data_IF_115690175597
#
_entry.id   IF_115690175597
#
_cell.length_a   1.000
_cell.length_b   1.000
_cell.length_c   1.000
_cell.angle_alpha   90.00
_cell.angle_beta   90.00
_cell.angle_gamma   90.00
#
_symmetry.space_group_name_H-M   'P 1'
#
loop_
_entity.id
_entity.type
_entity.pdbx_description
1 polymer ?
#
# COMPACT_ATOMS: atom_id res chain seq x y z
N UNK A 1 3.10 -3.28 29.06
CA UNK A 1 2.02 -4.44 29.93
C UNK A 1 1.59 -3.01 30.95
N UNK A 2 2.16 -1.99 31.48
CA UNK A 2 2.13 -1.30 32.40
C UNK A 2 0.72 -0.64 32.46
N UNK A 3 0.45 0.08 31.25
CA UNK A 3 -0.55 0.39 31.15
C UNK A 3 -2.11 -0.22 31.00
N UNK A 4 -1.78 -1.59 30.32
CA UNK A 4 -3.36 -2.18 30.14
C UNK A 4 -3.45 -2.67 31.76
N UNK A 5 -2.96 -2.97 32.64
CA UNK A 5 -3.13 -3.50 34.00
C UNK A 5 -3.58 -1.92 34.52
N UNK A 6 -3.18 -0.78 34.07
CA UNK A 6 -3.36 0.19 34.55
C UNK A 6 -4.76 0.91 34.30
N UNK A 7 -5.14 0.68 32.89
CA UNK A 7 -6.48 0.19 32.36
C UNK A 7 -7.76 -0.61 33.28
N UNK A 8 -7.24 -1.82 33.47
CA UNK A 8 -7.83 -3.01 34.24
C UNK A 8 -8.01 -2.58 35.50
N UNK A 9 -7.47 -1.97 36.29
CA UNK A 9 -7.79 -1.46 37.43
C UNK A 9 -8.74 -0.44 37.28
N UNK A 10 -8.46 0.56 36.55
CA UNK A 10 -9.26 1.47 36.82
C UNK A 10 -10.71 1.29 36.37
N UNK A 11 -10.82 0.52 35.00
CA UNK A 11 -12.17 -0.29 35.00
C UNK A 11 -13.13 -1.09 35.92
N UNK A 12 -12.62 -1.76 36.94
CA UNK A 12 -12.80 -2.48 38.00
C UNK A 12 -12.81 -1.71 39.24
N UNK A 13 -12.44 -0.92 39.61
CA UNK A 13 -12.16 0.89 40.69
C UNK A 13 -13.05 1.16 40.43
N UNK A 14 -13.51 1.45 39.53
CA UNK A 14 -14.56 3.31 39.05
C UNK A 14 -16.09 2.34 38.87
N UNK A 15 -16.26 0.91 38.68
CA UNK A 15 -17.33 0.19 38.34
C UNK A 15 -18.05 1.18 39.19
N UNK A 16 -19.90 1.07 38.77
CA UNK A 16 -20.75 1.19 39.22
C UNK A 16 -21.29 -0.44 39.63
N UNK A 17 -20.93 -1.11 40.82
CA UNK A 17 -21.58 -2.41 41.10
C UNK A 17 -23.07 -2.70 41.30
N UNK A 18 -23.86 -1.36 41.31
CA UNK A 18 -25.02 -1.23 42.02
C UNK A 18 -26.10 -1.28 40.42
N UNK A 19 -25.25 -0.79 39.27
CA UNK A 19 -26.02 -0.41 38.08
C UNK A 19 -26.23 -2.22 37.34
N UNK A 20 -27.24 -2.76 37.66
CA UNK A 20 -27.67 -4.22 37.11
C UNK A 20 -28.32 -3.95 35.55
N UNK A 21 -27.87 -2.90 34.40
CA UNK A 21 -28.25 -2.41 33.58
C UNK A 21 -27.07 -2.92 32.83
N UNK A 22 -26.13 -2.26 32.87
CA UNK A 22 -24.83 -2.12 32.17
C UNK A 22 -23.83 -3.34 32.76
N UNK A 23 -23.31 -4.20 31.82
CA UNK A 23 -22.34 -4.99 32.32
C UNK A 23 -20.39 -4.84 31.97
N UNK A 24 -19.73 -4.71 33.39
CA UNK A 24 -18.77 -4.74 32.95
C UNK A 24 -18.25 -5.58 32.02
N UNK A 25 -17.42 -5.11 30.79
CA UNK A 25 -17.30 -5.39 30.24
C UNK A 25 -15.70 -5.12 29.19
N UNK A 26 -15.21 -6.18 28.74
CA UNK A 26 -12.98 -5.65 28.11
C UNK A 26 -13.37 -6.37 26.54
N UNK A 27 -13.60 -5.92 25.42
CA UNK A 27 -13.86 -6.10 24.13
C UNK A 27 -12.65 -5.83 23.65
N UNK A 28 -12.06 -6.44 22.60
CA UNK A 28 -11.06 -7.19 21.76
C UNK A 28 -11.06 -6.88 20.43
N UNK A 29 -11.35 -5.93 19.41
CA UNK A 29 -11.31 -5.87 18.17
C UNK A 29 -9.68 -6.26 17.57
N UNK A 30 -9.74 -5.48 16.19
CA UNK A 30 -8.37 -6.01 15.72
C UNK A 30 -7.41 -4.94 15.94
N UNK A 31 -8.38 -3.47 16.34
CA UNK A 31 -7.76 -2.35 16.31
C UNK A 31 -7.50 -1.65 17.55
N UNK A 32 -8.31 -2.31 18.23
CA UNK A 32 -9.13 -1.73 19.91
C UNK A 32 -9.04 -2.55 20.65
N UNK A 33 -8.43 -1.94 21.68
CA UNK A 33 -8.90 -2.58 23.19
C UNK A 33 -9.80 -1.69 24.08
N UNK A 34 -11.13 -2.00 24.17
CA UNK A 34 -12.59 -1.42 24.74
C UNK A 34 -12.08 -1.81 26.31
N UNK A 35 -12.29 -1.21 27.14
CA UNK A 35 -12.64 -0.80 28.61
C UNK A 35 -14.15 -0.10 29.00
N UNK A 36 -15.41 -1.06 29.40
CA UNK A 36 -16.36 -0.72 29.38
C UNK A 36 -16.68 -0.71 30.98
N UNK A 37 -17.03 0.11 31.75
CA UNK A 37 -17.38 0.26 32.97
C UNK A 37 -18.91 0.68 33.52
N UNK A 38 -19.75 0.06 34.04
CA UNK A 38 -20.62 0.67 34.41
C UNK A 38 -20.54 2.08 35.33
N UNK A 39 -21.60 3.03 35.26
CA UNK A 39 -21.56 3.91 35.79
C UNK A 39 -20.57 5.69 35.01
N UNK A 40 -21.09 6.46 35.28
CA UNK A 40 -20.74 8.24 35.03
C UNK A 40 -19.40 8.41 35.36
N UNK A 41 -18.47 8.93 34.55
CA UNK A 41 -17.40 9.74 35.79
C UNK A 41 -17.93 10.21 36.51
N UNK A 42 -16.97 10.56 38.01
CA UNK A 42 -17.56 11.50 38.75
C UNK A 42 -16.59 12.71 38.61
N UNK A 43 -15.86 13.06 37.99
CA UNK A 43 -15.03 14.31 37.47
C UNK A 43 -14.65 14.23 36.22
N UNK A 44 -14.65 15.61 35.66
CA UNK A 44 -14.42 16.36 33.73
C UNK A 44 -13.33 15.27 33.58
N UNK A 45 -13.66 14.40 32.31
CA UNK A 45 -12.55 14.05 30.82
C UNK A 45 -11.50 14.20 30.90
N UNK A 46 -11.58 15.98 30.45
CA UNK A 46 -10.36 16.77 30.53
C UNK A 46 -9.90 17.03 31.51
N UNK A 47 -10.13 16.51 32.80
CA UNK A 47 -9.21 17.17 33.74
C UNK A 47 -8.40 16.05 34.33
N UNK A 48 -9.40 14.77 34.53
CA UNK A 48 -8.86 13.55 34.62
C UNK A 48 -7.80 12.92 33.31
N UNK A 49 -7.54 13.24 32.44
CA UNK A 49 -6.57 13.05 31.27
C UNK A 49 -5.33 13.76 31.81
N UNK A 50 -5.95 15.10 32.19
CA UNK A 50 -4.40 16.07 32.72
C UNK A 50 -3.99 15.48 33.94
N UNK A 51 -4.41 14.65 34.75
CA UNK A 51 -4.40 13.81 36.08
C UNK A 51 -4.63 15.46 37.37
N UNK A 52 -5.09 16.24 36.65
CA UNK A 52 -5.71 16.79 37.59
C UNK A 52 -6.64 16.57 38.75
N UNK A 53 -7.88 15.77 38.28
CA UNK A 53 -8.96 15.52 39.41
C UNK A 53 -8.86 14.11 39.18
N UNK A 54 -9.35 13.41 40.32
CA UNK A 54 -9.26 12.26 40.45
C UNK A 54 -10.42 12.19 42.00
N UNK A 55 -11.72 11.40 41.63
CA UNK A 55 -12.40 10.35 42.50
C UNK A 55 -12.78 9.09 42.17
N UNK A 56 -12.18 8.07 43.07
CA UNK A 56 -12.14 6.93 43.19
C UNK A 56 -13.63 6.77 43.59
N UNK A 57 -14.38 5.61 42.97
CA UNK A 57 -15.51 5.02 43.52
C UNK A 57 -15.79 4.11 44.50
N UNK A 58 -14.59 3.14 44.28
CA UNK A 58 -14.39 1.86 45.19
C UNK A 58 -13.22 2.10 45.69
N UNK A 59 -13.40 2.93 46.62
CA UNK A 59 -12.02 3.51 47.43
C UNK A 59 -11.08 1.73 48.10
N UNK A 60 -12.09 1.07 48.62
CA UNK A 60 -11.44 -0.44 48.87
C UNK A 60 -11.17 -0.95 48.18
N UNK A 61 -11.81 -1.50 47.03
CA UNK A 61 -10.70 -2.00 45.86
C UNK A 61 -10.26 -1.51 45.34
N UNK A 62 -9.32 0.09 45.72
CA UNK A 62 -8.40 0.19 45.05
C UNK A 62 -7.23 0.10 46.20
N UNK A 63 -7.60 -0.06 47.50
CA UNK A 63 -6.35 -0.35 48.22
C UNK A 63 -6.41 -1.41 48.43
N UNK A 64 -7.23 -2.58 47.74
CA UNK A 64 -6.56 -4.11 47.81
C UNK A 64 -5.93 -4.04 46.56
N UNK A 65 -5.94 -3.84 45.60
CA UNK A 65 -5.31 -3.57 44.16
C UNK A 65 -3.54 -2.71 44.69
N UNK A 66 -4.13 -1.71 45.50
CA UNK A 66 -2.52 -1.28 45.81
C UNK A 66 -2.06 -1.97 46.63
N UNK A 67 -2.42 -2.67 47.59
CA UNK A 67 -1.59 -3.64 48.37
C UNK A 67 -1.23 -4.85 47.97
N UNK A 68 -1.84 -5.25 46.90
CA UNK A 68 -1.25 -6.51 45.96
C UNK A 68 -0.38 -6.37 44.60
N UNK A 69 0.43 -5.05 44.69
CA UNK A 69 1.31 -4.21 44.09
C UNK A 69 0.60 -3.86 42.28
N UNK A 70 -0.60 -4.06 42.29
CA UNK A 70 -0.95 -3.79 40.72
C UNK A 70 -1.14 -2.12 40.44
N UNK A 71 -1.37 -1.45 41.22
CA UNK A 71 -1.60 0.10 41.44
C UNK A 71 -0.93 1.29 42.40
N UNK A 72 0.00 2.07 42.14
CA UNK A 72 0.58 2.67 42.93
C UNK A 72 0.12 3.64 43.58
N UNK A 73 -0.42 5.00 42.67
CA UNK A 73 -1.30 5.96 43.32
C UNK A 73 -2.70 6.25 43.00
N UNK A 74 -3.65 6.81 43.84
CA UNK A 74 -4.51 7.44 43.40
C UNK A 74 -4.71 8.48 42.51
N UNK A 75 -5.07 8.39 41.07
CA UNK A 75 -5.49 9.45 40.41
C UNK A 75 -4.93 10.32 39.43
N UNK A 76 -3.58 9.48 39.00
CA UNK A 76 -2.76 9.78 37.73
C UNK A 76 -3.24 8.59 37.24
N UNK A 77 -3.94 7.40 37.41
CA UNK A 77 -3.92 6.34 36.51
C UNK A 77 -4.69 6.66 34.87
N UNK A 78 -5.43 7.48 34.86
CA UNK A 78 -5.96 8.06 33.61
C UNK A 78 -5.07 8.67 32.84
N UNK A 79 -4.21 9.57 33.38
CA UNK A 79 -3.15 10.35 32.72
C UNK A 79 -2.08 9.71 32.27
N UNK A 80 -1.85 8.64 33.01
CA UNK A 80 -0.53 8.01 32.88
C UNK A 80 -0.87 6.84 31.60
N UNK A 81 -2.11 6.09 31.68
CA UNK A 81 -2.09 5.50 30.67
C UNK A 81 -2.17 6.01 29.14
N UNK A 82 -2.88 7.41 29.47
CA UNK A 82 -2.98 8.33 27.56
C UNK A 82 -1.39 9.31 28.01
N UNK A 83 -0.14 8.87 28.37
CA UNK A 83 0.50 9.60 28.53
C UNK A 83 1.49 8.37 27.75
N UNK A 84 1.48 7.32 28.57
CA UNK A 84 2.19 5.98 28.04
C UNK A 84 1.58 5.14 26.90
N UNK A 85 0.42 5.12 26.82
CA UNK A 85 -0.28 4.88 25.39
C UNK A 85 0.29 5.34 24.25
N UNK A 86 0.11 7.11 24.32
CA UNK A 86 0.94 7.82 22.87
C UNK A 86 2.25 7.43 22.93
N UNK A 87 3.04 7.49 24.08
CA UNK A 87 4.47 7.13 23.58
C UNK A 87 4.86 5.57 22.75
N UNK A 88 4.25 4.68 23.48
CA UNK A 88 4.62 3.49 23.00
C UNK A 88 3.73 3.10 21.65
N UNK A 89 2.84 3.74 21.42
CA UNK A 89 1.75 3.30 20.55
C UNK A 89 1.68 4.58 19.29
N UNK A 90 1.74 5.87 19.85
CA UNK A 90 1.77 7.01 19.42
C UNK A 90 0.26 7.28 18.82
N UNK A 91 -0.66 6.26 19.68
CA UNK A 91 -1.83 6.51 19.13
C UNK A 91 -2.71 7.09 20.54
N UNK A 92 -3.45 8.36 20.58
CA UNK A 92 -4.02 8.84 21.66
C UNK A 92 -5.62 8.04 22.13
N UNK A 93 -5.23 7.58 23.36
CA UNK A 93 -6.60 6.65 23.98
C UNK A 93 -7.67 7.89 23.50
N UNK A 94 -8.87 7.17 23.39
CA UNK A 94 -10.15 7.41 23.88
C UNK A 94 -10.77 7.29 25.26
N UNK A 95 -11.28 8.53 25.76
CA UNK A 95 -12.02 8.22 27.43
C UNK A 95 -13.65 9.04 26.86
N UNK A 96 -14.71 8.52 27.65
CA UNK A 96 -16.13 8.98 27.11
C UNK A 96 -16.50 8.39 27.81
N UNK A 97 -17.71 9.23 28.40
CA UNK A 97 -18.79 9.01 29.39
C UNK A 97 -20.25 8.86 29.09
N UNK A 98 -21.21 8.25 29.32
CA UNK A 98 -22.54 8.51 29.57
C UNK A 98 -23.42 8.66 30.91
N UNK A 99 -24.40 9.04 30.80
CA UNK A 99 -24.99 9.01 32.00
C UNK A 99 -24.97 7.37 32.95
N UNK A 100 -24.85 6.15 32.04
CA UNK A 100 -24.94 4.66 32.50
C UNK A 100 -23.46 3.78 32.69
N UNK A 101 -22.83 4.61 31.89
CA UNK A 101 -21.50 4.12 31.66
C UNK A 101 -20.59 4.97 31.30
N UNK A 102 -19.02 4.08 31.85
CA UNK A 102 -17.51 4.90 31.04
C UNK A 102 -16.84 4.05 30.10
N UNK A 103 -16.53 4.70 29.16
CA UNK A 103 -15.54 3.81 27.82
C UNK A 103 -14.05 3.93 27.97
N UNK A 104 -12.89 3.72 28.17
CA UNK A 104 -12.06 4.02 27.94
C UNK A 104 -11.46 2.89 26.38
N UNK A 105 -10.52 3.46 25.45
CA UNK A 105 -10.88 2.92 24.34
C UNK A 105 -9.22 3.09 23.93
N UNK A 106 -8.74 2.08 23.51
CA UNK A 106 -7.37 2.23 23.56
C UNK A 106 -7.29 1.73 22.15
N UNK A 107 -6.66 2.51 21.28
CA UNK A 107 -6.47 2.17 19.97
C UNK A 107 -4.81 1.50 19.72
N UNK A 108 -5.20 0.14 19.16
CA UNK A 108 -3.88 -0.98 19.09
C UNK A 108 -3.33 -0.58 17.60
N UNK A 109 -2.14 -0.26 17.46
CA UNK A 109 -1.23 -0.11 16.31
C UNK A 109 -0.86 -1.52 15.59
N UNK A 110 -0.65 -2.04 14.10
CA UNK A 110 -0.15 -2.90 13.97
C UNK A 110 1.33 -3.22 14.24
N UNK A 111 1.83 -4.54 14.56
CA UNK A 111 2.91 -5.33 14.75
C UNK A 111 3.63 -4.09 14.20
N UNK A 112 3.79 -4.03 12.67
CA UNK A 112 4.77 -3.36 12.51
C UNK A 112 4.83 -1.99 12.49
N UNK A 113 3.82 -1.19 13.05
CA UNK A 113 3.92 0.04 13.29
C UNK A 113 4.71 0.04 15.00
N UNK A 114 4.13 -0.79 15.48
CA UNK A 114 4.89 -0.71 16.68
C UNK A 114 6.30 -0.94 17.05
N UNK A 115 6.79 -1.86 15.97
CA UNK A 115 8.08 -2.42 15.97
C UNK A 115 9.26 -0.88 15.11
N UNK A 116 8.63 -0.51 14.31
CA UNK A 116 9.07 1.01 13.44
C UNK A 116 8.76 1.83 14.63
N UNK A 117 8.11 2.01 15.89
CA UNK A 117 8.05 2.97 16.85
C UNK A 117 9.48 2.58 17.45
N UNK A 118 9.21 1.55 18.14
CA UNK A 118 10.55 0.88 19.05
C UNK A 118 11.97 1.46 18.47
N UNK A 119 12.18 0.71 16.94
CA UNK A 119 13.41 0.90 16.69
C UNK A 119 13.32 2.74 16.13
N UNK A 120 12.86 3.26 15.79
CA UNK A 120 13.04 4.58 15.75
C UNK A 120 13.41 5.35 16.67
N UNK A 121 12.74 5.51 18.24
CA UNK A 121 12.96 6.05 19.80
C UNK A 121 13.98 5.60 20.14
N UNK A 122 15.04 3.79 19.57
CA UNK A 122 16.24 3.41 19.84
C UNK A 122 17.02 3.80 19.31
N UNK A 123 17.18 4.72 17.76
CA UNK A 123 17.65 5.29 17.01
C UNK A 123 18.07 6.38 17.47
N UNK A 124 17.15 6.95 17.52
CA UNK A 124 16.87 9.00 17.65
C UNK A 124 16.55 8.97 19.09
N UNK A 125 16.06 8.24 19.62
CA UNK A 125 15.93 8.62 21.40
C UNK A 125 14.99 10.15 21.14
N UNK A 126 14.68 10.57 21.83
CA UNK A 126 14.20 11.73 22.38
C UNK A 126 13.90 12.92 20.75
N UNK A 127 14.81 13.18 19.93
CA UNK A 127 14.82 13.49 19.23
C UNK A 127 13.41 13.22 18.38
N UNK A 128 13.38 11.86 18.41
CA UNK A 128 12.34 11.46 17.43
C UNK A 128 10.72 11.53 18.71
N UNK A 129 11.02 11.37 19.75
CA UNK A 129 9.57 11.75 20.09
C UNK A 129 9.24 13.23 20.83
N UNK A 130 10.04 13.99 20.33
CA UNK A 130 8.96 15.40 20.73
C UNK A 130 8.93 16.10 18.67
N UNK A 131 9.32 15.42 18.16
CA UNK A 131 8.95 15.67 16.39
C UNK A 131 7.40 15.70 15.98
N UNK A 132 7.14 16.62 14.98
CA UNK A 132 6.13 16.73 14.80
C UNK A 132 5.23 15.50 14.52
N UNK A 133 3.90 15.19 14.55
CA UNK A 133 3.36 14.18 14.36
C UNK A 133 3.22 13.77 12.78
N UNK A 134 3.40 14.47 11.76
CA UNK A 134 3.76 13.95 10.22
C UNK A 134 5.41 13.94 10.17
N UNK A 135 6.17 14.58 10.72
CA UNK A 135 7.73 13.64 10.59
C UNK A 135 7.56 12.38 11.23
N UNK A 136 6.82 12.15 12.29
CA UNK A 136 6.83 10.68 13.07
C UNK A 136 6.19 9.77 11.90
N UNK A 137 5.21 9.93 11.12
CA UNK A 137 4.63 9.09 10.45
C UNK A 137 5.01 9.05 9.19
N UNK A 138 5.69 9.78 8.79
CA UNK A 138 7.03 9.86 7.38
C UNK A 138 8.18 8.50 7.86
N UNK A 139 8.67 8.91 9.21
CA UNK A 139 9.69 8.12 9.61
C UNK A 139 9.41 6.29 9.59
N UNK A 140 8.09 6.25 10.40
CA UNK A 140 7.50 5.25 10.25
C UNK A 140 7.28 4.15 8.77
N UNK A 141 7.03 5.49 8.05
CA UNK A 141 6.77 4.50 6.85
C UNK A 141 8.04 3.94 6.23
N UNK A 142 9.14 4.99 6.03
CA UNK A 142 10.39 4.85 5.86
C UNK A 142 11.37 3.05 7.08
N UNK A 143 10.53 3.05 8.25
CA UNK A 143 10.99 1.80 8.35
C UNK A 143 10.36 1.14 7.75
N UNK A 144 9.10 0.88 7.70
CA UNK A 144 8.29 -0.21 7.28
C UNK A 144 8.50 -0.78 5.68
N UNK A 145 9.18 0.45 5.03
CA UNK A 145 9.71 -0.44 4.07
C UNK A 145 10.87 -0.64 3.73
N UNK A 146 11.21 -1.16 5.20
CA UNK A 146 12.94 -1.76 4.93
C UNK A 146 14.16 -0.64 5.01
N UNK A 147 13.15 0.96 5.40
CA UNK A 147 14.69 1.64 5.62
C UNK A 147 14.48 2.77 4.22
N UNK A 148 13.82 2.91 3.30
CA UNK A 148 13.91 3.93 2.17
C UNK A 148 12.44 4.41 1.79
N UNK A 149 12.29 5.07 1.61
CA UNK A 149 10.92 5.69 1.04
C UNK A 149 11.10 6.85 -0.35
N UNK A 150 9.94 7.24 -1.07
CA UNK A 150 10.27 8.01 -2.03
C UNK A 150 8.48 8.88 -2.10
N UNK A 151 8.71 9.88 -2.72
CA UNK A 151 7.37 10.57 -2.46
C UNK A 151 6.30 10.67 -2.95
N UNK A 152 6.13 8.89 -3.68
CA UNK A 152 4.67 8.49 -3.88
C UNK A 152 4.36 7.73 -3.12
N UNK A 153 5.38 6.86 -2.77
CA UNK A 153 4.86 5.72 -0.87
C UNK A 153 4.28 6.60 -0.41
N UNK A 154 4.78 7.96 0.30
CA UNK A 154 4.32 8.95 0.98
C UNK A 154 3.29 9.55 0.53
N UNK A 155 2.54 10.12 -0.35
CA UNK A 155 1.99 10.43 -1.37
C UNK A 155 0.28 9.47 -1.27
N UNK A 156 0.67 8.39 -1.48
CA UNK A 156 -0.16 7.17 -1.67
C UNK A 156 -0.97 6.99 0.26
N UNK A 157 0.25 6.90 1.11
CA UNK A 157 0.35 6.17 2.18
C UNK A 157 -0.49 7.55 3.37
N UNK A 158 -0.31 8.80 2.80
CA UNK A 158 -0.15 10.07 3.78
C UNK A 158 -1.22 10.92 3.07
N UNK A 159 -1.47 10.70 1.58
CA UNK A 159 -2.68 11.58 0.84
C UNK A 159 -3.75 11.90 1.52
N UNK A 160 -4.23 10.81 2.39
CA UNK A 160 -5.37 11.31 3.12
C UNK A 160 -5.03 12.20 4.46
N UNK A 161 -3.77 12.64 5.10
CA UNK A 161 -3.63 13.32 6.24
C UNK A 161 -2.76 14.66 5.87
N UNK A 162 -1.81 14.60 4.48
CA UNK A 162 -0.87 15.84 3.86
C UNK A 162 -1.16 15.83 2.75
N UNK A 163 -1.12 17.33 2.42
CA UNK A 163 -0.96 17.42 0.66
C UNK A 163 0.47 17.13 0.15
N UNK A 164 0.69 16.84 -0.88
CA UNK A 164 1.80 16.85 -1.49
C UNK A 164 3.14 17.62 -0.99
N UNK A 165 2.30 18.71 -1.06
CA UNK A 165 3.06 20.09 -0.23
C UNK A 165 4.04 20.43 1.19
N UNK A 166 3.37 19.70 1.81
CA UNK A 166 3.61 19.63 2.82
C UNK A 166 4.41 18.65 3.39
N UNK A 167 4.10 16.99 2.31
CA UNK A 167 5.41 16.15 2.45
C UNK A 167 6.80 16.48 1.64
N UNK A 168 6.62 17.33 1.10
CA UNK A 168 8.08 18.21 0.56
C UNK A 168 8.83 18.94 1.06
N UNK A 169 7.60 19.67 2.06
CA UNK A 169 8.62 20.66 3.09
C UNK A 169 9.19 19.87 4.29
N UNK A 170 8.30 18.79 4.93
CA UNK A 170 8.45 17.36 5.68
C UNK A 170 10.29 16.86 5.74
N UNK A 171 10.20 16.27 4.34
CA UNK A 171 11.22 15.99 3.58
C UNK A 171 12.81 16.46 4.00
N UNK A 172 12.38 18.07 3.54
CA UNK A 172 13.17 19.02 3.58
C UNK A 172 13.90 19.04 4.93
N UNK A 173 13.26 19.58 5.95
CA UNK A 173 13.33 19.67 7.57
C UNK A 173 14.12 18.50 8.10
N UNK A 174 13.48 16.69 7.54
CA UNK A 174 13.79 15.83 7.88
C UNK A 174 15.36 15.50 7.47
N UNK A 175 15.92 15.94 6.47
CA UNK A 175 17.01 15.97 6.07
C UNK A 175 18.01 16.69 6.87
N UNK A 176 17.08 18.30 7.05
CA UNK A 176 18.23 19.21 7.58
C UNK A 176 18.60 18.91 8.89
N UNK A 177 17.34 17.88 9.63
CA UNK A 177 17.90 17.85 11.38
C UNK A 177 18.54 15.89 11.04
N UNK A 178 18.48 15.68 10.12
CA UNK A 178 19.70 14.31 9.40
C UNK A 178 18.63 13.52 10.30
N UNK A 179 17.58 13.34 10.30
CA UNK A 179 16.91 11.64 10.56
C UNK A 179 17.00 11.32 9.75
N UNK A 180 17.05 11.89 7.73
CA UNK A 180 16.98 11.39 6.36
C UNK A 180 17.94 11.49 5.90
N UNK A 181 18.61 10.40 4.81
CA UNK A 181 19.54 10.90 3.96
C UNK A 181 18.58 10.94 2.44
N UNK A 182 19.18 12.03 1.75
CA UNK A 182 18.33 11.67 0.39
C UNK A 182 19.38 11.76 -0.78
N UNK A 183 18.89 10.38 -1.63
CA UNK A 183 19.86 10.00 -2.63
C UNK A 183 18.81 9.94 -4.19
N UNK A 184 19.86 9.86 -5.16
CA UNK A 184 19.14 9.98 -6.54
C UNK A 184 18.63 11.54 -6.72
N UNK A 185 18.20 11.67 -8.02
CA UNK A 185 17.97 12.51 -9.26
C UNK A 185 16.30 12.66 -9.15
N UNK A 186 16.20 14.50 -9.31
CA UNK A 186 14.23 14.63 -9.85
C UNK A 186 13.60 14.00 -9.56
N UNK A 187 13.17 12.90 -10.48
CA UNK A 187 12.01 11.86 -10.63
C UNK A 187 12.27 10.76 -9.75
N UNK A 188 13.79 10.33 -9.51
CA UNK A 188 13.73 9.17 -8.94
C UNK A 188 14.72 9.42 -7.75
N UNK A 189 13.81 10.86 -6.83
CA UNK A 189 15.04 11.33 -5.76
C UNK A 189 14.02 10.26 -4.77
N UNK A 190 14.92 9.13 -3.71
CA UNK A 190 14.67 8.32 -2.73
C UNK A 190 15.24 9.13 -1.19
N UNK A 191 14.27 9.06 -0.11
CA UNK A 191 15.60 9.00 0.92
C UNK A 191 15.26 7.66 1.86
N UNK A 192 16.67 7.71 2.54
CA UNK A 192 17.15 6.13 3.60
C UNK A 192 17.04 6.72 4.86
N UNK A 193 17.08 5.34 5.27
CA UNK A 193 16.93 5.66 6.88
C UNK A 193 18.78 6.11 7.15
N UNK A 194 19.43 6.30 8.12
CA UNK A 194 20.82 6.92 8.89
C UNK A 194 21.73 5.30 8.87
N UNK A 195 20.79 3.92 9.03
CA UNK A 195 21.04 2.66 9.13
C UNK A 195 20.88 1.91 8.08
N UNK A 196 20.43 2.67 7.24
CA UNK A 196 19.87 2.10 6.02
C UNK A 196 20.56 1.95 4.75
N UNK A 197 22.08 2.32 4.96
CA UNK A 197 23.67 2.44 4.50
C UNK A 197 23.75 1.33 2.77
N UNK A 198 23.03 0.22 3.39
CA UNK A 198 23.49 -0.87 2.21
C UNK A 198 22.63 -1.43 1.85
N UNK A 199 21.20 -0.95 1.28
CA UNK A 199 19.93 -1.59 0.72
C UNK A 199 20.63 -1.31 -1.09
N UNK A 200 20.10 -2.08 -1.40
CA UNK A 200 21.01 -2.65 -2.83
C UNK A 200 19.71 -1.98 -3.61
N UNK A 201 20.25 -0.86 -4.80
CA UNK A 201 18.33 0.31 -5.78
C UNK A 201 18.16 -1.20 -5.91
N UNK A 202 18.15 -2.27 -6.86
CA UNK A 202 17.48 -3.31 -7.17
C UNK A 202 16.55 -3.61 -6.51
N UNK A 203 16.55 -4.07 -5.32
CA UNK A 203 15.64 -4.46 -4.23
C UNK A 203 14.95 -3.52 -4.16
N UNK A 204 14.87 -1.93 -4.01
CA UNK A 204 13.73 -1.51 -3.53
C UNK A 204 12.82 -1.08 -4.97
N UNK A 205 13.20 -0.72 -6.00
CA UNK A 205 12.19 -1.19 -7.20
C UNK A 205 11.10 -2.61 -7.38
N UNK A 206 12.22 -3.22 -6.72
CA UNK A 206 10.95 -4.65 -6.48
C UNK A 206 10.20 -4.73 -5.52
N UNK A 207 10.34 -3.96 -4.51
CA UNK A 207 9.59 -3.62 -3.17
C UNK A 207 8.39 -2.31 -3.32
N UNK A 208 8.73 -1.50 -4.30
CA UNK A 208 8.46 -0.42 -4.15
C UNK A 208 6.96 -0.86 -5.20
N UNK A 209 7.06 -1.89 -6.04
CA UNK A 209 5.50 -2.51 -6.65
C UNK A 209 5.26 -3.44 -5.73
N UNK A 210 5.73 -4.35 -4.39
CA UNK A 210 5.06 -4.87 -3.69
C UNK A 210 4.47 -3.52 -2.36
N UNK A 211 5.04 -3.06 -2.19
CA UNK A 211 4.36 -2.11 -0.85
C UNK A 211 3.18 -1.32 -1.75
N UNK A 212 3.59 -1.23 -3.08
CA UNK A 212 2.35 -0.12 -3.78
C UNK A 212 0.88 -1.57 -4.05
N UNK A 213 1.21 -2.87 -3.47
CA UNK A 213 0.36 -3.85 -3.52
C UNK A 213 -0.65 -4.64 -2.74
N UNK A 214 0.36 -4.16 -1.01
CA UNK A 214 -0.24 -4.12 0.42
C UNK A 214 -1.27 -3.44 0.68
N UNK A 215 -1.27 -2.31 0.48
CA UNK A 215 -2.31 -1.45 1.27
C UNK A 215 -3.78 -0.65 -0.04
N UNK A 216 -3.95 -1.14 -1.11
CA UNK A 216 -5.20 -1.04 -1.72
C UNK A 216 -6.06 -1.73 -1.54
N UNK A 217 -6.47 -1.48 -0.39
CA UNK A 217 -8.12 -2.31 -0.08
C UNK A 217 -8.80 -2.46 -1.97
N UNK A 218 -9.02 -1.44 -2.85
CA UNK A 218 -9.46 -1.49 -3.96
C UNK A 218 -8.70 -2.71 -5.04
N UNK A 219 -7.83 -2.38 -4.09
CA UNK A 219 -6.87 -3.16 -5.61
C UNK A 219 -6.83 -4.44 -5.17
N UNK A 220 -6.85 -5.14 -3.74
CA UNK A 220 -7.51 -6.22 -3.78
C UNK A 220 -8.63 -6.90 -4.28
N UNK A 221 -9.33 -5.93 -4.14
CA UNK A 221 -10.66 -6.07 -4.82
C UNK A 221 -10.55 -6.63 -6.77
N UNK A 222 -9.73 -5.45 -6.81
CA UNK A 222 -10.13 -5.61 -8.13
C UNK A 222 -8.41 -6.52 -8.35
N UNK A 223 -7.99 -7.19 -7.81
CA UNK A 223 -6.81 -7.96 -8.04
C UNK A 223 -7.30 -9.41 -7.83
N UNK A 224 -8.20 -9.41 -6.61
CA UNK A 224 -8.82 -10.48 -6.62
C UNK A 224 -10.17 -11.21 -7.39
N UNK A 225 -10.69 -9.44 -7.81
CA UNK A 225 -11.43 -9.81 -9.35
C UNK A 225 -10.42 -10.52 -10.32
N UNK A 226 -9.57 -9.72 -10.55
CA UNK A 226 -8.85 -9.89 -11.60
C UNK A 226 -7.87 -11.17 -11.13
N UNK A 227 -7.38 -12.28 -10.25
CA UNK A 227 -6.66 -13.11 -9.95
C UNK A 227 -8.09 -14.41 -9.85
N UNK A 228 -9.50 -14.35 -9.31
CA UNK A 228 -10.51 -14.87 -9.62
C UNK A 228 -10.84 -14.86 -10.94
N UNK A 229 -10.74 -13.87 -11.84
CA UNK A 229 -10.99 -13.91 -13.34
C UNK A 229 -9.57 -14.72 -14.18
N UNK A 230 -8.41 -14.75 -13.29
CA UNK A 230 -7.53 -15.26 -13.76
C UNK A 230 -7.13 -16.19 -13.34
N UNK A 231 -8.20 -17.33 -12.47
CA UNK A 231 -8.28 -18.73 -12.07
C UNK A 231 -9.36 -19.08 -13.13
N UNK A 232 -10.60 -18.33 -13.33
CA UNK A 232 -11.44 -18.64 -14.20
C UNK A 232 -11.26 -18.51 -15.89
N UNK A 233 -9.87 -17.62 -15.72
CA UNK A 233 -9.66 -17.82 -17.57
C UNK A 233 -8.56 -18.71 -18.34
N UNK A 234 -8.24 -19.23 -17.45
CA UNK A 234 -7.74 -20.24 -18.57
C UNK A 234 -8.21 -22.19 -18.67
N UNK A 235 -8.60 -21.54 -19.72
CA UNK A 235 -8.32 -22.97 -20.97
C UNK A 235 -8.85 -21.84 -22.00
N UNK A 236 -7.58 -21.26 -22.22
CA UNK A 236 -7.20 -20.83 -23.20
C UNK A 236 -6.80 -21.62 -24.43
N UNK A 237 -7.47 -22.50 -25.14
CA UNK A 237 -6.80 -23.17 -26.24
C UNK A 237 -5.94 -23.04 -26.71
N UNK A 238 -4.64 -22.93 -26.44
CA UNK A 238 -3.12 -22.83 -27.15
C UNK A 238 -2.77 -23.58 -28.03
N UNK A 239 -1.88 -23.19 -29.47
CA UNK A 239 -1.70 -24.68 -29.94
C UNK A 239 -0.29 -24.58 -29.77
N UNK A 240 0.67 -25.74 -30.05
CA UNK A 240 2.04 -25.82 -30.06
C UNK A 240 3.40 -24.63 -30.33
N UNK A 241 2.96 -23.61 -30.71
CA UNK A 241 3.68 -22.45 -31.05
C UNK A 241 3.31 -21.50 -30.15
N UNK A 242 2.45 -21.54 -29.18
CA UNK A 242 2.17 -20.33 -28.42
C UNK A 242 0.66 -19.80 -28.41
N UNK A 243 0.35 -19.85 -29.72
CA UNK A 243 -0.57 -19.32 -30.03
C UNK A 243 -2.10 -19.14 -29.58
N UNK A 244 -3.38 -18.86 -29.95
CA UNK A 244 -4.64 -18.72 -29.35
C UNK A 244 -5.52 -19.46 -30.52
N UNK A 245 -6.27 -20.44 -30.19
CA UNK A 245 -6.70 -20.76 -30.91
C UNK A 245 -8.35 -20.52 -30.77
N UNK A 246 -8.85 -19.65 -32.46
CA UNK A 246 -10.19 -18.90 -32.18
C UNK A 246 -10.91 -19.36 -33.31
N UNK A 247 -11.65 -20.21 -33.21
CA UNK A 247 -12.24 -21.23 -34.51
C UNK A 247 -11.19 -21.49 -35.38
N UNK A 248 -10.98 -21.03 -36.49
CA UNK A 248 -10.36 -21.55 -37.57
C UNK A 248 -9.18 -20.99 -37.54
N UNK A 249 -9.12 -19.77 -36.74
CA UNK A 249 -7.91 -18.35 -36.87
C UNK A 249 -7.48 -18.62 -35.80
N UNK A 250 -5.89 -18.42 -35.64
CA UNK A 250 -4.80 -18.34 -35.13
C UNK A 250 -4.33 -17.12 -34.66
N UNK A 251 -4.14 -16.43 -33.52
CA UNK A 251 -3.87 -15.21 -32.79
C UNK A 251 -2.83 -15.41 -31.97
N UNK A 252 -1.43 -14.56 -32.06
CA UNK A 252 -0.54 -13.98 -31.95
C UNK A 252 -0.96 -12.99 -30.47
N UNK A 253 -0.92 -13.35 -29.11
CA UNK A 253 -1.51 -12.42 -28.35
C UNK A 253 0.13 -11.45 -27.83
N UNK A 254 0.72 -12.20 -27.11
CA UNK A 254 1.53 -12.08 -26.67
C UNK A 254 3.14 -12.63 -27.00
N UNK A 255 3.93 -12.22 -27.13
CA UNK A 255 5.90 -12.97 -27.79
C UNK A 255 6.01 -13.90 -26.37
N UNK A 256 5.56 -13.67 -25.11
CA UNK A 256 6.17 -13.94 -24.16
C UNK A 256 5.60 -15.59 -23.78
N UNK A 257 4.28 -15.78 -24.51
CA UNK A 257 3.81 -17.35 -24.74
C UNK A 257 4.36 -17.70 -25.71
N UNK A 258 5.07 -17.72 -26.84
CA UNK A 258 5.22 -18.13 -28.02
C UNK A 258 6.82 -19.14 -27.70
N UNK A 259 6.26 -19.80 -28.62
CA UNK A 259 7.69 -21.31 -28.36
C UNK A 259 9.12 -20.42 -29.44
N UNK A 260 10.33 -20.47 -28.33
CA UNK A 260 11.21 -20.01 -28.59
C UNK A 260 11.22 -20.37 -30.09
N UNK A 261 11.50 -21.66 -30.90
CA UNK A 261 12.13 -21.47 -32.09
C UNK A 261 11.25 -20.80 -33.17
N UNK A 262 9.47 -21.11 -32.75
CA UNK A 262 8.96 -20.27 -33.78
C UNK A 262 8.95 -18.62 -33.38
N UNK A 263 9.23 -18.27 -32.37
CA UNK A 263 9.87 -16.44 -32.01
C UNK A 263 10.93 -16.20 -33.02
N UNK A 264 11.99 -17.31 -32.88
CA UNK A 264 12.86 -16.96 -33.23
C UNK A 264 13.11 -16.75 -35.25
N UNK A 265 11.80 -17.91 -36.03
CA UNK A 265 11.37 -17.73 -37.38
C UNK A 265 10.80 -16.61 -37.51
N UNK A 266 10.03 -15.75 -36.88
CA UNK A 266 9.21 -14.55 -36.62
C UNK A 266 10.19 -13.44 -36.81
N UNK A 267 11.12 -13.46 -36.31
CA UNK A 267 12.75 -12.83 -35.57
C UNK A 267 13.33 -12.55 -37.10
N UNK A 268 13.41 -14.03 -37.46
CA UNK A 268 14.11 -14.32 -38.64
C UNK A 268 13.69 -13.27 -39.68
N UNK A 269 12.31 -12.86 -40.05
CA UNK A 269 11.88 -12.28 -40.99
C UNK A 269 11.91 -10.99 -41.33
N UNK A 270 12.48 -10.43 -39.94
CA UNK A 270 12.99 -9.01 -39.77
C UNK A 270 14.74 -8.53 -40.07
N UNK A 271 15.20 -7.85 -40.99
CA UNK A 271 16.82 -7.58 -40.57
C UNK A 271 16.79 -7.06 -39.74
N UNK A 272 18.28 -7.45 -39.15
CA UNK A 272 18.38 -6.78 -37.81
C UNK A 272 18.68 -5.07 -38.05
N UNK A 273 19.25 -5.11 -39.55
CA UNK A 273 19.64 -3.68 -39.86
C UNK A 273 18.06 -2.66 -39.47
N UNK A 274 16.71 -2.95 -40.06
CA UNK A 274 15.96 -2.58 -39.54
C UNK A 274 15.32 -2.46 -38.34
N UNK A 275 15.58 -3.37 -37.57
CA UNK A 275 15.16 -3.78 -35.87
C UNK A 275 15.94 -2.53 -35.02
N UNK A 276 17.21 -2.10 -35.00
CA UNK A 276 18.41 -1.30 -34.91
C UNK A 276 18.14 0.37 -35.68
N UNK A 277 16.94 0.60 -36.85
CA UNK A 277 17.04 1.81 -36.78
C UNK A 277 16.20 3.07 -35.83
N UNK A 278 16.69 4.10 -35.24
CA UNK A 278 16.30 5.01 -34.77
C UNK A 278 14.72 5.51 -35.65
N UNK A 279 14.64 5.76 -36.88
CA UNK A 279 13.71 6.14 -37.69
C UNK A 279 13.26 5.38 -38.79
N UNK A 280 12.24 4.40 -38.56
CA UNK A 280 11.66 3.16 -39.78
C UNK A 280 10.93 3.90 -40.96
N UNK A 281 11.09 3.72 -41.81
CA UNK A 281 10.58 4.05 -43.43
C UNK A 281 9.41 3.23 -43.54
N UNK A 282 8.27 4.01 -43.90
CA UNK A 282 6.94 3.45 -43.84
C UNK A 282 6.86 2.37 -44.71
N UNK A 283 7.05 2.36 -45.87
CA UNK A 283 7.38 1.06 -46.81
C UNK A 283 7.80 0.17 -46.31
N UNK A 284 9.06 0.27 -45.83
CA UNK A 284 10.21 -1.42 -44.86
C UNK A 284 8.40 -1.47 -43.52
N UNK A 285 8.08 -0.55 -42.95
CA UNK A 285 7.16 -1.10 -42.14
C UNK A 285 6.04 -2.23 -42.59
N UNK A 286 5.82 -1.69 -43.92
CA UNK A 286 4.54 -2.17 -44.61
C UNK A 286 4.48 -3.54 -44.50
N UNK A 287 6.04 -3.83 -45.69
CA UNK A 287 6.28 -5.00 -45.92
C UNK A 287 6.26 -6.09 -44.72
N UNK A 288 6.95 -5.36 -43.71
CA UNK A 288 7.09 -6.68 -42.52
C UNK A 288 5.86 -6.90 -41.88
N UNK A 289 4.85 -5.82 -41.37
CA UNK A 289 3.68 -6.31 -40.92
C UNK A 289 3.18 -6.92 -42.20
N UNK A 290 2.70 -6.87 -43.32
CA UNK A 290 2.02 -7.66 -44.19
C UNK A 290 2.82 -9.34 -43.62
N UNK A 291 3.88 -9.11 -43.96
CA UNK A 291 4.67 -10.35 -43.64
C UNK A 291 4.07 -11.04 -42.76
N UNK A 292 4.56 -10.86 -41.39
CA UNK A 292 3.94 -11.14 -40.12
C UNK A 292 2.88 -11.81 -40.10
N UNK A 293 1.59 -10.69 -40.49
CA UNK A 293 -0.02 -10.75 -40.49
C UNK A 293 -0.68 -11.58 -41.80
N UNK A 294 0.67 -12.23 -42.19
CA UNK A 294 -0.31 -12.64 -43.83
C UNK A 294 -0.98 -14.75 -42.96
N UNK A 295 -0.48 -15.24 -42.22
CA UNK A 295 -1.58 -16.37 -42.25
C UNK A 295 -1.86 -16.81 -40.27
N UNK A 296 -1.82 -15.56 -40.06
CA UNK A 296 -2.05 -15.61 -38.36
C UNK A 296 -2.70 -13.98 -38.16
N UNK A 297 -3.49 -13.71 -37.27
CA UNK A 297 -4.16 -12.71 -36.88
C UNK A 297 -2.69 -12.27 -35.37
N UNK A 298 -2.33 -11.20 -35.71
CA UNK A 298 -1.65 -10.82 -34.78
C UNK A 298 -1.46 -9.52 -34.08
N UNK A 299 -1.40 -9.29 -32.34
CA UNK A 299 -1.83 -8.48 -32.00
C UNK A 299 -0.93 -7.02 -31.73
N UNK A 300 -1.49 -5.81 -31.75
CA UNK A 300 -0.52 -4.55 -31.27
C UNK A 300 0.49 -5.04 -30.93
N UNK A 301 0.74 -5.62 -29.36
CA UNK A 301 1.82 -5.59 -28.52
C UNK A 301 2.97 -6.89 -29.34
N UNK A 302 2.62 -7.97 -29.87
CA UNK A 302 3.21 -8.40 -30.48
C UNK A 302 3.81 -7.55 -31.77
N UNK A 303 3.12 -7.14 -32.74
CA UNK A 303 3.77 -6.56 -33.45
C UNK A 303 4.58 -5.44 -32.94
N UNK A 304 4.24 -4.71 -32.32
CA UNK A 304 5.31 -3.35 -31.61
C UNK A 304 6.56 -4.06 -30.91
N UNK A 305 6.40 -5.35 -30.55
CA UNK A 305 7.87 -5.83 -29.52
C UNK A 305 8.92 -6.38 -30.94
N UNK A 306 7.89 -7.35 -31.89
CA UNK A 306 8.49 -7.67 -33.48
C UNK A 306 9.46 -6.61 -33.88
N UNK A 307 8.68 -5.42 -34.19
CA UNK A 307 9.27 -4.92 -35.35
C UNK A 307 10.02 -3.52 -34.21
N UNK A 308 10.69 -3.35 -32.89
CA UNK A 308 11.18 -2.90 -32.53
C UNK A 308 10.82 -1.07 -32.15
N UNK A 309 9.36 -1.15 -32.20
CA UNK A 309 8.67 0.36 -32.33
C UNK A 309 7.62 0.60 -31.06
N UNK A 310 7.36 1.56 -30.74
CA UNK A 310 6.66 2.13 -29.64
C UNK A 310 4.88 1.99 -30.27
N UNK A 311 4.40 1.82 -29.12
CA UNK A 311 2.64 1.34 -29.76
C UNK A 311 1.87 2.53 -30.32
N UNK A 312 2.75 3.47 -29.69
CA UNK A 312 1.87 4.61 -30.31
C UNK A 312 2.73 5.13 -31.79
N UNK A 313 3.93 4.79 -32.40
CA UNK A 313 4.30 5.13 -33.58
C UNK A 313 3.89 4.12 -34.12
N UNK A 314 3.82 2.71 -34.49
CA UNK A 314 3.13 1.69 -34.90
C UNK A 314 1.39 1.96 -35.20
N UNK A 315 0.73 2.30 -34.26
CA UNK A 315 -0.80 2.53 -34.04
C UNK A 315 -1.28 3.87 -35.17
N UNK A 316 -0.42 4.60 -35.59
CA UNK A 316 -0.84 5.73 -36.83
C UNK A 316 -0.63 4.86 -38.38
N UNK A 317 0.71 3.79 -38.21
CA UNK A 317 1.00 2.89 -39.42
C UNK A 317 -0.28 2.23 -39.77
N UNK A 318 -0.98 1.58 -38.47
CA UNK A 318 -2.27 0.24 -38.83
C UNK A 318 -3.12 1.14 -39.14
N UNK A 319 -3.46 2.22 -38.16
CA UNK A 319 -4.76 2.65 -38.67
C UNK A 319 -4.46 3.17 -39.93
N UNK A 320 -3.46 3.52 -40.84
CA UNK A 320 -3.82 4.02 -42.40
C UNK A 320 -3.58 2.59 -43.32
N UNK A 321 -3.27 1.49 -42.98
CA UNK A 321 -2.88 0.04 -43.71
C UNK A 321 -4.49 -0.28 -43.28
N UNK A 322 -5.32 -0.08 -42.51
CA UNK A 322 -6.54 -0.67 -42.31
C UNK A 322 -7.81 0.27 -43.14
N UNK A 323 -7.33 1.84 -43.39
CA UNK A 323 -7.70 2.67 -44.13
C UNK A 323 -7.44 2.44 -45.51
N UNK A 324 -6.29 1.52 -45.97
CA UNK A 324 -5.75 1.58 -47.29
C UNK A 324 -6.90 -0.18 -47.81
N UNK A 325 -7.57 -0.58 -46.62
CA UNK A 325 -8.51 -2.07 -47.03
C UNK A 325 -6.24 -3.14 -46.93
N UNK A 326 -5.44 -3.04 -46.72
CA UNK A 326 -4.53 -3.76 -46.84
C UNK A 326 -4.42 -5.02 -45.32
N UNK A 327 -4.90 -4.01 -44.57
CA UNK A 327 -4.98 -5.38 -43.34
C UNK A 327 -6.72 -5.22 -42.42
N UNK A 328 -6.98 -6.53 -42.24
CA UNK A 328 -8.43 -6.58 -41.20
C UNK A 328 -8.02 -6.70 -40.18
N UNK A 329 -9.30 -6.40 -39.34
CA UNK A 329 -9.32 -6.24 -37.95
C UNK A 329 -10.18 -7.27 -37.22
N UNK A 330 -9.43 -7.74 -36.44
CA UNK A 330 -10.16 -9.12 -35.37
C UNK A 330 -11.46 -8.93 -34.88
N UNK A 331 -11.57 -7.75 -34.55
CA UNK A 331 -12.79 -7.59 -34.43
C UNK A 331 -13.56 -5.78 -34.48
N UNK A 332 -14.28 -5.92 -36.24
CA UNK A 332 -14.15 -4.96 -36.98
C UNK A 332 -15.37 -3.84 -36.30
N UNK A 333 -16.68 -4.61 -35.30
CA UNK A 333 -17.22 -3.89 -34.33
C UNK A 333 -16.74 -3.06 -33.54
N UNK A 334 -15.37 -3.29 -33.06
CA UNK A 334 -14.74 -2.50 -32.44
C UNK A 334 -13.54 -2.20 -32.27
N UNK A 335 -13.03 -1.06 -33.25
CA UNK A 335 -11.98 -0.65 -33.66
C UNK A 335 -10.86 -0.17 -32.48
N UNK A 336 -11.39 0.18 -31.43
CA UNK A 336 -10.39 0.66 -30.21
C UNK A 336 -10.84 -0.63 -29.34
N UNK A 337 -10.95 -2.03 -29.33
CA UNK A 337 -10.73 -3.19 -28.60
C UNK A 337 -9.42 -3.39 -27.77
N UNK A 338 -9.31 -3.78 -26.56
CA UNK A 338 -7.97 -4.01 -26.26
C UNK A 338 -7.20 -5.27 -26.85
N UNK A 339 -8.28 -5.94 -26.86
CA UNK A 339 -7.77 -7.32 -27.31
C UNK A 339 -7.31 -7.22 -29.18
N UNK A 340 -7.50 -6.03 -29.65
CA UNK A 340 -7.04 -6.10 -31.31
C UNK A 340 -6.45 -6.43 -31.69
N UNK A 341 -6.65 -7.80 -33.00
CA UNK A 341 -5.35 -8.45 -33.52
C UNK A 341 -5.85 -7.89 -35.24
N UNK A 342 -4.71 -8.02 -35.93
CA UNK A 342 -4.21 -7.34 -37.48
C UNK A 342 -4.39 -9.21 -38.29
N UNK A 343 -4.90 -9.26 -39.41
CA UNK A 343 -4.31 -9.86 -40.25
C UNK A 343 -4.15 -9.48 -41.83
N UNK A 344 -3.67 -9.93 -42.51
CA UNK A 344 -3.49 -9.20 -44.16
C UNK A 344 -4.86 -9.92 -44.59
N UNK A 345 -5.76 -9.04 -45.35
CA UNK A 345 -7.38 -8.86 -45.86
C UNK A 345 -6.95 -9.91 -47.06
N UNK A 346 -7.31 -10.86 -47.49
CA UNK A 346 -7.86 -11.73 -48.62
C UNK A 346 -8.12 -11.56 -49.96
#
# INVERSE_FOLDING_TARGET
MKTLREALVNTLTHSDYFNDSIALKITKTLNTLTFENPGTMLVQVEKAIKGQDSICRNAFLHNIFRRVGLCERQGKGIATIFTSWYQDLLTTPVLNTTYQSTNLSLVLQDGETVFAIQKLTQEFGKKYIDEKSLHKNILIIAVKNNGWINHKVLSSQLGAIATGRQITLALSELIRKGFILGKGEQKNKFYLLPWAKDIDIAQIYTSETIALSHFNSKAQAKAQAKAQANIGKNIVNRDRYGRIKFGNQRVIDEICYLDNLFKAQLESIISCDFYNKKKKPPEQVKVYVCALCKDQYVSKNALATLLGMSHSALGKHLKEFVRGNILELAFPQQPTHKDQAYTLKK
#
